data_IF_493540028154
#
_entry.id   IF_493540028154
#
_cell.length_a   1.000
_cell.length_b   1.000
_cell.length_c   1.000
_cell.angle_alpha   90.00
_cell.angle_beta   90.00
_cell.angle_gamma   90.00
#
_symmetry.space_group_name_H-M   'P 1'
#
loop_
_entity.id
_entity.type
_entity.pdbx_description
1 polymer ?
#
# COMPACT_ATOMS: atom_id res chain seq x y z
N UNK A 1 15.14 -22.06 19.78
CA UNK A 1 14.34 -22.56 20.03
C UNK A 1 13.35 -21.32 20.44
N UNK A 2 13.63 -20.91 21.84
CA UNK A 2 12.63 -20.01 22.92
C UNK A 2 12.09 -18.78 21.76
N UNK A 3 12.98 -18.30 20.59
CA UNK A 3 12.36 -16.90 19.88
C UNK A 3 11.01 -17.71 18.88
N UNK A 4 11.88 -18.69 18.25
CA UNK A 4 10.81 -19.11 16.92
C UNK A 4 9.29 -19.37 17.59
N UNK A 5 8.84 -19.94 18.63
CA UNK A 5 8.48 -20.31 19.04
C UNK A 5 7.15 -18.96 19.35
N UNK A 6 7.81 -17.55 20.18
CA UNK A 6 6.90 -16.62 20.01
C UNK A 6 6.54 -15.97 18.78
N UNK A 7 7.44 -16.16 17.90
CA UNK A 7 7.06 -15.62 16.50
C UNK A 7 5.55 -16.52 15.95
N UNK A 8 6.13 -18.43 16.16
CA UNK A 8 4.53 -18.67 15.55
C UNK A 8 3.46 -18.10 16.13
N UNK A 9 3.85 -17.94 17.72
CA UNK A 9 2.17 -17.48 18.62
C UNK A 9 1.63 -16.08 18.05
N UNK A 10 2.22 -15.58 17.89
CA UNK A 10 2.24 -13.76 17.75
C UNK A 10 1.84 -14.17 15.86
N UNK A 11 2.10 -14.56 15.19
CA UNK A 11 1.39 -15.61 13.56
C UNK A 11 0.16 -15.70 13.94
N UNK A 12 -0.03 -16.74 14.50
CA UNK A 12 -1.38 -17.47 14.75
C UNK A 12 -1.93 -16.26 15.46
N UNK A 13 -1.62 -15.77 16.27
CA UNK A 13 -2.46 -14.52 17.28
C UNK A 13 -3.20 -13.82 16.00
N UNK A 14 -2.13 -12.89 15.42
CA UNK A 14 -2.86 -12.41 14.08
C UNK A 14 -3.70 -12.97 13.15
N UNK A 15 -3.44 -13.97 12.79
CA UNK A 15 -4.45 -14.51 11.99
C UNK A 15 -5.75 -15.03 12.08
N UNK A 16 -5.63 -15.11 13.22
CA UNK A 16 -6.94 -15.33 14.29
C UNK A 16 -7.85 -14.07 14.11
N UNK A 17 -7.12 -12.93 14.85
CA UNK A 17 -8.11 -11.83 14.48
C UNK A 17 -8.45 -11.15 12.98
N UNK A 18 -7.62 -11.57 11.79
CA UNK A 18 -8.22 -11.47 10.08
C UNK A 18 -9.19 -12.56 10.45
N UNK A 19 -8.81 -14.03 10.70
CA UNK A 19 -10.26 -14.83 10.31
C UNK A 19 -11.39 -14.53 10.60
N UNK A 20 -11.67 -13.51 11.86
CA UNK A 20 -12.63 -12.66 12.60
C UNK A 20 -13.39 -11.96 11.18
N UNK A 21 -12.49 -10.71 10.57
CA UNK A 21 -12.78 -10.03 9.75
C UNK A 21 -13.10 -10.67 8.67
N UNK A 22 -12.50 -12.00 8.29
CA UNK A 22 -13.09 -12.83 6.93
C UNK A 22 -14.14 -13.11 7.28
N UNK A 23 -14.83 -14.03 8.22
CA UNK A 23 -16.05 -14.16 9.12
C UNK A 23 -17.68 -12.87 8.87
N UNK A 24 -16.94 -11.76 9.24
CA UNK A 24 -17.92 -10.71 9.11
C UNK A 24 -18.01 -10.35 8.25
N UNK A 25 -17.08 -10.29 7.22
CA UNK A 25 -17.25 -10.09 5.37
C UNK A 25 -18.58 -10.81 4.68
N UNK A 26 -17.68 -12.19 5.06
CA UNK A 26 -19.14 -13.14 4.75
C UNK A 26 -20.48 -13.30 5.38
N UNK A 27 -20.61 -12.83 6.44
CA UNK A 27 -21.62 -12.64 7.30
C UNK A 27 -22.75 -11.22 6.80
N UNK A 28 -21.89 -10.05 6.12
CA UNK A 28 -22.37 -9.32 5.26
C UNK A 28 -22.22 -9.37 3.85
N UNK A 29 -21.92 -10.66 3.20
CA UNK A 29 -22.57 -11.19 1.59
C UNK A 29 -21.30 -10.92 1.00
N UNK A 30 -19.71 -10.37 0.97
CA UNK A 30 -18.73 -10.34 0.53
C UNK A 30 -18.12 -8.56 1.11
N UNK A 31 -16.97 -8.04 0.12
CA UNK A 31 -16.12 -7.27 0.80
C UNK A 31 -16.89 -6.28 0.74
N UNK A 32 -17.60 -5.52 -0.75
CA UNK A 32 -18.59 -4.81 -0.54
C UNK A 32 -19.66 -4.47 0.08
N UNK A 33 -20.26 -5.19 0.55
CA UNK A 33 -21.08 -4.84 1.50
C UNK A 33 -20.61 -4.35 2.57
N UNK A 34 -19.68 -5.33 3.66
CA UNK A 34 -19.00 -5.40 4.33
C UNK A 34 -18.40 -3.54 4.47
N UNK A 35 -17.96 -3.33 3.56
CA UNK A 35 -17.04 -1.94 3.40
C UNK A 35 -18.32 -0.84 3.41
N UNK A 36 -19.61 -1.13 2.79
CA UNK A 36 -20.80 0.10 2.85
C UNK A 36 -21.58 0.16 4.15
N UNK A 37 -21.69 -1.02 4.82
CA UNK A 37 -22.22 -0.96 6.21
C UNK A 37 -21.27 -0.72 7.31
N UNK A 38 -20.11 -1.03 6.95
CA UNK A 38 -19.08 -0.46 8.43
C UNK A 38 -17.51 0.31 7.92
N UNK A 39 -17.63 0.73 6.87
CA UNK A 39 -16.48 1.90 6.06
C UNK A 39 -16.86 2.89 6.39
N UNK A 40 -16.67 4.25 5.87
CA UNK A 40 -16.96 5.86 5.23
C UNK A 40 -16.00 5.88 4.33
N UNK A 41 -16.36 5.63 2.90
CA UNK A 41 -15.93 5.81 1.57
C UNK A 41 -15.68 7.55 1.46
N UNK A 42 -16.49 8.69 1.78
CA UNK A 42 -16.46 10.31 1.60
C UNK A 42 -15.44 10.41 2.36
N UNK A 43 -15.39 10.04 4.08
CA UNK A 43 -14.08 9.93 4.59
C UNK A 43 -12.87 9.64 4.21
N UNK A 44 -12.68 8.23 3.48
CA UNK A 44 -11.47 7.60 3.11
C UNK A 44 -11.11 8.69 1.77
N UNK A 45 -12.07 9.32 0.74
CA UNK A 45 -11.51 10.19 -0.06
C UNK A 45 -10.97 11.75 0.46
N UNK A 46 -11.91 12.29 1.43
CA UNK A 46 -11.45 13.56 1.83
C UNK A 46 -9.95 13.94 2.60
N UNK A 47 -8.89 13.87 1.26
CA UNK A 47 -7.85 13.79 1.51
C UNK A 47 -7.67 15.89 1.18
N UNK A 48 -6.73 16.05 2.20
CA UNK A 48 -6.64 17.42 1.96
C UNK A 48 -5.04 18.19 2.22
N UNK A 49 -4.34 16.73 2.96
CA UNK A 49 -2.45 16.99 2.75
C UNK A 49 -2.00 15.88 2.36
N UNK A 50 -1.44 16.10 1.18
CA UNK A 50 -1.18 14.89 0.32
C UNK A 50 0.83 15.21 0.81
N UNK A 51 1.06 13.86 1.37
CA UNK A 51 2.59 13.65 1.39
C UNK A 51 2.89 12.11 0.51
N UNK A 52 4.58 12.28 0.51
CA UNK A 52 4.52 10.76 -0.64
C UNK A 52 5.28 9.82 0.59
N UNK A 53 4.69 8.54 0.03
CA UNK A 53 4.86 7.89 1.89
C UNK A 53 4.86 6.45 0.85
N UNK A 54 5.43 5.17 1.89
CA UNK A 54 5.29 4.32 1.18
C UNK A 54 4.04 3.55 0.89
N UNK A 55 4.02 2.31 0.29
CA UNK A 55 2.91 1.80 -0.16
C UNK A 55 2.10 1.10 1.27
N UNK A 56 3.36 0.57 2.12
CA UNK A 56 3.18 -0.01 3.50
C UNK A 56 2.09 0.09 4.40
N UNK A 57 0.93 -0.69 4.35
CA UNK A 57 -0.02 -1.07 5.34
C UNK A 57 -0.01 -0.21 6.61
N UNK A 58 1.53 -0.31 7.57
CA UNK A 58 1.42 0.11 8.92
C UNK A 58 1.54 2.13 8.48
N UNK A 59 1.72 2.64 7.37
CA UNK A 59 1.29 4.27 7.18
C UNK A 59 -0.21 4.48 6.97
N UNK A 60 -0.78 4.94 8.35
CA UNK A 60 -1.99 5.56 8.07
C UNK A 60 -2.22 6.87 7.46
N UNK A 61 -1.53 7.22 6.78
CA UNK A 61 -1.64 8.74 6.24
C UNK A 61 -2.45 8.59 4.81
N UNK A 62 -2.81 9.75 4.56
CA UNK A 62 -3.10 9.83 2.94
C UNK A 62 -2.11 10.50 2.63
N UNK A 63 -2.31 10.30 0.61
CA UNK A 63 -1.31 10.62 0.03
C UNK A 63 -1.08 10.23 -1.42
N UNK A 64 0.08 10.19 -2.01
CA UNK A 64 0.79 9.05 -3.00
C UNK A 64 1.92 8.18 -2.40
N UNK A 65 1.03 6.58 -2.69
CA UNK A 65 1.96 5.60 -2.10
C UNK A 65 2.92 5.43 -2.81
N UNK A 66 3.94 5.33 -2.66
CA UNK A 66 4.74 4.73 -3.89
C UNK A 66 6.06 3.19 -2.83
N UNK A 67 6.42 2.43 -3.21
CA UNK A 67 6.80 1.49 -2.37
C UNK A 67 8.37 2.04 -2.16
N UNK A 68 9.08 1.92 -0.65
CA UNK A 68 10.09 2.35 -0.38
C UNK A 68 9.94 4.29 -0.90
N UNK A 69 8.63 4.81 -0.57
CA UNK A 69 8.92 6.60 -0.80
C UNK A 69 9.27 6.33 -2.41
N UNK A 70 9.12 5.80 -3.45
CA UNK A 70 9.64 5.87 -4.16
C UNK A 70 10.77 5.37 -4.76
N UNK A 71 11.63 4.68 -3.84
CA UNK A 71 12.62 4.11 -3.95
C UNK A 71 13.20 3.25 -5.35
N UNK A 72 12.16 2.45 -5.69
CA UNK A 72 12.45 1.78 -7.17
C UNK A 72 11.57 2.03 -8.59
N UNK A 73 11.22 3.72 -8.07
CA UNK A 73 10.94 4.80 -10.01
C UNK A 73 12.10 4.84 -10.38
N UNK A 74 12.11 4.08 -11.73
CA UNK A 74 13.07 5.08 -12.43
C UNK A 74 12.81 6.31 -13.17
N UNK A 75 14.19 6.79 -13.68
CA UNK A 75 13.99 8.29 -14.15
C UNK A 75 13.33 8.62 -14.89
N UNK A 76 12.85 7.81 -15.95
CA UNK A 76 11.10 8.04 -16.61
C UNK A 76 9.87 8.42 -15.78
N UNK A 77 10.00 7.23 -14.71
CA UNK A 77 9.17 7.66 -13.70
C UNK A 77 8.48 8.44 -12.94
N UNK A 78 10.39 9.14 -12.33
CA UNK A 78 10.27 10.39 -11.69
C UNK A 78 9.94 11.55 -12.49
N UNK A 79 10.43 11.37 -13.68
CA UNK A 79 9.88 13.04 -14.68
C UNK A 79 8.40 12.67 -14.58
N UNK A 80 7.52 11.66 -15.04
CA UNK A 80 5.99 11.61 -15.21
C UNK A 80 5.42 11.77 -13.62
N UNK A 81 6.01 11.58 -12.40
CA UNK A 81 5.51 12.16 -11.21
C UNK A 81 5.91 13.63 -11.00
N UNK A 82 6.85 13.86 -11.62
CA UNK A 82 6.97 14.94 -11.48
C UNK A 82 6.50 16.53 -11.90
N UNK A 83 5.82 15.52 -13.58
CA UNK A 83 4.65 16.25 -14.09
C UNK A 83 3.59 16.62 -13.37
N UNK A 84 3.07 15.27 -12.78
CA UNK A 84 1.80 15.10 -12.31
C UNK A 84 1.68 16.00 -10.87
N UNK A 85 2.79 16.27 -10.24
CA UNK A 85 3.22 16.75 -8.78
C UNK A 85 2.66 18.17 -9.52
N UNK A 86 3.65 18.98 -10.62
CA UNK A 86 3.19 20.47 -11.27
C UNK A 86 1.90 20.29 -11.65
N UNK A 87 1.04 19.74 -11.89
CA UNK A 87 -0.81 19.59 -12.39
C UNK A 87 -1.27 19.50 -11.37
N UNK A 88 -1.17 19.07 -10.05
CA UNK A 88 -1.84 18.72 -8.97
C UNK A 88 -1.89 20.22 -8.43
N UNK A 89 0.01 20.75 -8.38
CA UNK A 89 -0.17 21.87 -7.87
C UNK A 89 -0.70 23.48 -8.49
N UNK A 90 -0.88 23.09 -9.64
CA UNK A 90 -1.48 23.87 -10.80
C UNK A 90 -3.33 23.82 -10.27
N UNK A 91 -3.69 22.80 -10.21
CA UNK A 91 -5.12 22.41 -9.83
C UNK A 91 -5.28 22.83 -7.84
N UNK A 92 -4.44 23.50 -7.29
CA UNK A 92 -4.43 24.12 -5.82
C UNK A 92 -4.68 23.36 -5.04
N UNK A 93 -3.68 21.99 -5.36
CA UNK A 93 -3.36 20.37 -4.28
C UNK A 93 -1.93 20.68 -4.05
N UNK A 94 -2.02 20.62 -2.60
CA UNK A 94 -0.71 21.04 -1.82
C UNK A 94 -0.03 19.92 -1.47
N UNK A 95 0.86 19.52 -2.12
CA UNK A 95 1.95 18.36 -1.48
C UNK A 95 2.63 18.82 -0.69
N UNK A 96 2.64 18.13 0.24
CA UNK A 96 4.15 18.75 1.63
C UNK A 96 4.97 18.20 1.60
N UNK A 97 5.48 16.95 0.94
CA UNK A 97 6.93 16.55 0.86
C UNK A 97 7.24 14.74 0.68
N UNK A 98 7.81 14.63 1.14
CA UNK A 98 8.57 12.98 1.34
C UNK A 98 8.68 12.26 2.33
N UNK A 99 8.09 11.01 3.09
CA UNK A 99 8.91 10.33 4.08
C UNK A 99 9.73 9.45 3.61
N UNK A 100 10.72 8.89 4.79
CA UNK A 100 10.90 7.75 4.48
C UNK A 100 10.55 7.06 6.01
N UNK A 101 10.57 5.60 5.56
CA UNK A 101 10.45 4.97 7.29
C UNK A 101 11.07 3.53 7.52
N UNK A 102 11.36 3.02 8.91
CA UNK A 102 12.24 2.38 9.30
C UNK A 102 11.91 0.69 8.75
N UNK A 103 12.45 0.11 8.39
CA UNK A 103 12.58 -1.24 8.33
C UNK A 103 11.51 -1.57 6.55
N UNK A 104 12.09 -0.64 5.95
CA UNK A 104 11.32 -0.28 4.50
C UNK A 104 11.71 -1.40 3.59
N UNK A 105 10.91 -2.75 2.58
CA UNK A 105 11.43 -3.79 2.23
C UNK A 105 11.30 -3.63 0.71
N UNK A 106 10.96 -2.34 0.42
CA UNK A 106 11.23 -1.93 -0.86
C UNK A 106 12.66 -1.21 -0.96
N UNK A 107 13.24 -0.57 0.51
CA UNK A 107 14.56 -0.16 0.26
C UNK A 107 15.74 -1.57 0.02
N UNK A 108 15.03 -2.62 1.59
CA UNK A 108 15.95 -4.00 1.07
C UNK A 108 16.23 -4.93 -0.40
N UNK A 109 15.20 -4.98 -0.59
CA UNK A 109 14.98 -4.76 -2.08
C UNK A 109 15.91 -4.46 -2.84
N UNK A 110 15.65 -3.34 -3.15
CA UNK A 110 16.34 -2.20 -3.95
C UNK A 110 18.19 -2.62 -3.70
N UNK A 111 18.90 -2.63 -2.24
CA UNK A 111 20.25 -2.66 -2.01
C UNK A 111 20.12 -3.89 -2.19
N UNK A 112 19.71 -4.88 -2.20
CA UNK A 112 19.69 -6.49 -2.92
C UNK A 112 19.87 -6.63 -4.20
N UNK A 113 19.30 -6.17 -4.97
CA UNK A 113 19.15 -6.29 -6.47
C UNK A 113 20.17 -5.16 -7.25
N UNK A 114 20.92 -4.62 -6.41
CA UNK A 114 22.02 -3.59 -6.70
C UNK A 114 23.57 -3.78 -6.08
N UNK A 115 23.04 -4.59 -5.18
CA UNK A 115 24.18 -5.16 -4.19
C UNK A 115 24.74 -3.57 -3.51
N UNK A 116 23.89 -2.95 -2.90
CA UNK A 116 24.49 -2.18 -2.58
C UNK A 116 24.52 -2.41 -0.85
N UNK A 117 25.83 -2.45 -0.67
CA UNK A 117 25.87 -2.25 0.96
C UNK A 117 25.45 -1.02 1.93
N UNK A 118 25.15 -1.12 3.60
CA UNK A 118 25.26 -0.57 4.46
C UNK A 118 23.74 -0.38 5.34
N UNK A 119 23.20 0.49 5.39
CA UNK A 119 22.62 0.40 6.82
C UNK A 119 21.07 0.85 6.19
N UNK A 120 20.19 -0.17 5.90
CA UNK A 120 18.93 0.61 5.65
C UNK A 120 18.09 1.24 5.66
N UNK A 121 18.18 1.66 7.29
CA UNK A 121 17.01 2.90 7.10
C UNK A 121 17.90 4.40 6.79
N UNK A 122 19.48 4.37 6.96
CA UNK A 122 20.19 5.51 6.34
C UNK A 122 20.06 5.38 5.03
N UNK A 123 19.98 4.58 4.13
CA UNK A 123 19.67 4.24 2.40
C UNK A 123 18.17 4.77 2.71
N UNK A 124 17.16 4.40 3.15
CA UNK A 124 16.11 4.89 2.71
C UNK A 124 15.87 6.30 2.93
N UNK A 125 16.43 6.97 4.07
CA UNK A 125 16.35 8.04 4.40
C UNK A 125 17.09 8.99 3.67
N UNK A 126 18.03 8.72 2.79
CA UNK A 126 18.78 8.99 1.75
C UNK A 126 17.91 8.86 0.50
N UNK A 127 17.75 8.70 0.02
CA UNK A 127 16.78 8.18 -0.96
C UNK A 127 15.59 8.82 -1.46
N UNK A 128 15.06 9.10 0.01
CA UNK A 128 13.26 9.61 0.52
C UNK A 128 14.05 11.43 -0.19
N UNK A 129 15.33 11.42 0.61
CA UNK A 129 15.86 12.76 0.55
C UNK A 129 16.19 13.68 -1.22
N UNK A 130 16.95 12.57 -1.85
CA UNK A 130 16.96 12.63 -2.97
C UNK A 130 15.76 12.54 -4.47
N UNK A 131 14.42 11.57 -3.99
CA UNK A 131 13.78 11.80 -4.53
C UNK A 131 13.08 13.41 -3.78
N UNK A 132 12.60 13.94 -3.14
CA UNK A 132 12.57 15.01 -2.30
C UNK A 132 13.39 16.05 -3.30
N UNK A 133 14.47 16.27 -3.28
CA UNK A 133 14.99 17.04 -4.22
C UNK A 133 14.85 17.07 -5.70
N UNK A 134 14.78 16.09 -6.24
CA UNK A 134 14.41 15.82 -7.66
C UNK A 134 12.69 16.39 -7.71
N UNK A 135 11.72 15.91 -6.92
CA UNK A 135 10.56 16.57 -7.26
C UNK A 135 10.47 18.07 -6.19
N UNK A 136 11.55 18.84 -6.18
CA UNK A 136 11.34 19.98 -5.94
C UNK A 136 9.96 20.19 -4.64
N UNK A 137 10.34 19.26 -3.89
CA UNK A 137 9.11 18.93 -2.34
C UNK A 137 10.45 18.86 -1.05
N UNK A 138 10.08 19.46 0.05
CA UNK A 138 10.56 19.34 1.56
C UNK A 138 10.96 17.31 2.02
N UNK A 139 11.88 17.14 2.11
CA UNK A 139 11.99 15.70 3.08
C UNK A 139 11.23 15.81 4.39
N UNK A 140 9.96 15.81 4.75
CA UNK A 140 9.34 15.08 6.41
C UNK A 140 10.16 15.02 6.78
N UNK A 141 10.64 13.67 6.98
CA UNK A 141 11.19 12.75 7.87
C UNK A 141 11.50 11.43 7.61
N UNK A 142 11.82 10.76 8.92
CA UNK A 142 12.04 9.23 9.02
C UNK A 142 10.99 8.60 9.94
N UNK A 143 9.84 8.11 9.07
CA UNK A 143 9.03 7.25 10.29
C UNK A 143 9.31 6.10 11.14
N UNK A 144 9.16 6.06 11.88
CA UNK A 144 9.39 5.20 13.12
C UNK A 144 8.53 3.95 13.06
N UNK A 145 9.36 2.72 13.54
CA UNK A 145 8.11 1.45 13.74
C UNK A 145 7.03 1.52 14.89
N UNK A 146 7.43 2.40 15.64
CA UNK A 146 6.48 2.27 16.50
C UNK A 146 5.35 3.89 16.52
N UNK A 147 5.34 4.70 15.16
CA UNK A 147 4.65 5.37 14.77
C UNK A 147 3.67 4.68 13.74
N UNK A 148 4.74 3.20 13.03
CA UNK A 148 3.70 2.82 12.41
C UNK A 148 2.55 2.12 13.17
N UNK A 149 1.56 1.68 11.87
CA UNK A 149 -0.01 0.72 12.56
C UNK A 149 0.54 -0.48 12.00
N UNK A 150 1.45 -1.04 12.65
CA UNK A 150 0.76 -2.83 12.19
C UNK A 150 2.82 -3.31 13.40
N UNK A 151 2.47 -4.50 12.99
CA UNK A 151 3.73 -5.12 14.19
C UNK A 151 4.67 -4.98 13.71
N UNK A 152 6.09 -4.99 14.05
CA UNK A 152 7.30 -5.05 14.04
C UNK A 152 7.72 -6.43 13.62
N UNK A 153 8.23 -6.12 12.23
CA UNK A 153 8.82 -7.28 11.27
C UNK A 153 7.97 -8.20 10.64
N UNK A 154 6.89 -7.97 10.73
CA UNK A 154 5.26 -8.51 10.34
C UNK A 154 4.26 -8.19 9.73
N UNK A 155 3.81 -7.93 8.06
CA UNK A 155 3.07 -7.09 7.33
C UNK A 155 1.73 -8.38 7.61
N UNK A 156 0.52 -7.43 8.20
CA UNK A 156 -0.58 -7.77 8.41
C UNK A 156 -1.66 -7.71 7.37
N UNK A 157 -1.17 -7.20 6.20
CA UNK A 157 -2.50 -6.66 5.08
C UNK A 157 -2.75 -8.02 4.59
N UNK A 158 -4.34 -8.07 4.44
CA UNK A 158 -5.14 -8.94 4.01
C UNK A 158 -5.91 -8.09 2.91
N UNK A 159 -5.59 -7.46 2.48
CA UNK A 159 -6.78 -6.22 1.51
C UNK A 159 -4.77 -5.09 0.74
N UNK A 160 -5.06 -5.01 -0.51
CA UNK A 160 -4.43 -4.46 -1.50
C UNK A 160 -5.13 -3.47 -1.93
N UNK A 161 -5.23 -1.85 -1.33
CA UNK A 161 -6.19 -0.87 -2.32
C UNK A 161 -5.31 -0.53 -3.61
N UNK A 162 -5.90 -0.80 -5.07
CA UNK A 162 -5.51 0.02 -5.97
C UNK A 162 -6.62 0.67 -6.32
N UNK A 163 -5.90 1.65 -6.57
CA UNK A 163 -6.93 3.19 -6.91
C UNK A 163 -6.65 4.25 -7.65
N UNK A 164 -7.55 4.90 -8.59
CA UNK A 164 -7.20 6.49 -9.23
C UNK A 164 -8.08 7.45 -8.50
N UNK A 165 -7.82 7.17 -7.28
CA UNK A 165 -8.89 7.85 -6.13
C UNK A 165 -7.40 8.16 -5.35
N UNK A 166 -8.27 9.11 -4.52
CA UNK A 166 -7.15 9.45 -3.61
C UNK A 166 -8.03 9.21 -2.14
N UNK A 167 -7.39 8.16 -1.38
CA UNK A 167 -7.55 7.19 -0.34
C UNK A 167 -6.86 6.91 0.78
N UNK A 168 -7.61 7.27 1.45
CA UNK A 168 -6.77 6.98 2.80
C UNK A 168 -7.86 5.92 3.75
N UNK A 169 -7.18 4.30 3.78
CA UNK A 169 -7.92 3.85 4.61
C UNK A 169 -8.19 3.76 6.11
N UNK A 170 -7.66 4.32 6.84
CA UNK A 170 -7.81 4.89 8.06
C UNK A 170 -8.94 5.71 8.44
N UNK A 171 -8.64 6.75 7.52
CA UNK A 171 -9.84 8.09 8.02
C UNK A 171 -11.51 7.38 7.41
N UNK A 172 -11.20 6.62 6.56
CA UNK A 172 -12.35 5.98 6.37
C UNK A 172 -12.45 4.66 7.47
N UNK A 173 -11.81 4.07 8.30
CA UNK A 173 -12.09 3.01 9.14
C UNK A 173 -12.11 1.66 7.55
N UNK A 174 -11.31 1.75 7.01
CA UNK A 174 -11.52 0.31 5.75
C UNK A 174 -10.40 -0.22 6.60
N UNK A 175 -10.37 -1.52 6.97
CA UNK A 175 -9.62 -2.76 7.08
C UNK A 175 -7.88 -2.39 6.56
N UNK A 176 -7.04 -2.69 7.74
CA UNK A 176 -5.70 -2.39 7.15
C UNK A 176 -5.38 -2.77 5.55
N UNK A 177 -4.50 -2.47 4.90
CA UNK A 177 -3.70 -2.62 3.63
C UNK A 177 -3.06 -1.90 2.99
N UNK A 178 -2.06 -2.22 1.65
CA UNK A 178 -1.52 -1.75 1.08
C UNK A 178 -2.24 -0.47 0.21
N UNK A 179 -1.54 0.39 -0.18
CA UNK A 179 -2.40 1.45 -0.95
C UNK A 179 -1.67 2.05 -1.65
N UNK A 180 -2.13 1.27 -3.56
CA UNK A 180 -1.29 1.90 -4.35
C UNK A 180 -1.94 3.15 -5.18
N UNK A 181 -1.54 4.06 -5.54
CA UNK A 181 -1.75 5.32 -6.34
C UNK A 181 -1.71 5.55 -7.65
N UNK A 182 -2.55 4.39 -8.53
CA UNK A 182 -2.91 4.70 -9.59
C UNK A 182 -3.15 6.01 -10.30
N UNK A 183 -4.22 6.32 -9.72
CA UNK A 183 -4.18 8.38 -10.21
C UNK A 183 -2.60 8.73 -10.36
N UNK A 184 -1.60 8.70 -9.63
CA UNK A 184 -0.61 9.18 -9.93
C UNK A 184 0.87 8.51 -11.13
N UNK A 185 0.86 6.51 -10.82
CA UNK A 185 1.51 6.24 -11.72
C UNK A 185 1.05 6.02 -12.93
N UNK A 186 1.99 5.52 -13.87
CA UNK A 186 1.28 4.97 -15.21
C UNK A 186 1.51 3.78 -14.92
N UNK A 187 0.87 3.18 -15.78
CA UNK A 187 0.19 1.52 -15.71
C UNK A 187 0.90 0.60 -15.29
N UNK A 188 2.06 0.70 -16.04
CA UNK A 188 3.46 -0.52 -15.71
C UNK A 188 3.87 -0.60 -14.53
N UNK A 189 4.12 1.01 -13.77
CA UNK A 189 4.85 1.07 -12.66
C UNK A 189 3.60 0.61 -11.75
N UNK A 190 2.42 0.98 -11.57
CA UNK A 190 1.28 0.69 -10.76
C UNK A 190 1.42 -0.85 -10.81
N UNK A 191 1.51 -1.90 -11.67
CA UNK A 191 1.12 -3.30 -11.82
C UNK A 191 2.47 -3.69 -11.34
N UNK A 192 3.61 -2.98 -11.09
CA UNK A 192 4.77 -3.17 -10.53
C UNK A 192 4.35 -3.38 -8.98
N UNK A 193 3.99 -2.32 -8.64
CA UNK A 193 4.21 -2.06 -7.38
C UNK A 193 3.07 -2.70 -6.67
N UNK A 194 1.97 -3.17 -7.61
CA UNK A 194 1.03 -4.29 -7.07
C UNK A 194 1.48 -5.36 -6.44
N UNK A 195 1.87 -6.25 -7.94
CA UNK A 195 2.84 -7.26 -7.47
C UNK A 195 3.66 -7.44 -6.83
N UNK A 196 4.65 -6.01 -6.40
CA UNK A 196 5.42 -6.17 -4.70
C UNK A 196 4.72 -6.16 -3.53
N UNK A 197 3.45 -6.09 -3.56
CA UNK A 197 2.28 -6.03 -2.41
C UNK A 197 1.99 -7.09 -2.72
N UNK A 198 1.84 -7.88 -3.68
CA UNK A 198 1.64 -9.35 -3.16
C UNK A 198 2.30 -10.50 -3.05
N UNK A 199 3.24 -10.43 -3.73
CA UNK A 199 4.58 -10.90 -2.78
C UNK A 199 4.76 -10.58 -1.70
N UNK A 200 4.77 -9.45 -0.96
CA UNK A 200 5.24 -9.04 0.33
C UNK A 200 4.04 -10.16 1.28
N UNK A 201 2.76 -10.01 1.05
CA UNK A 201 1.56 -10.41 1.47
C UNK A 201 1.99 -12.19 1.00
N UNK A 202 2.39 -12.74 0.82
CA UNK A 202 2.73 -14.33 0.25
C UNK A 202 4.16 -14.36 0.95
N UNK A 203 4.87 -13.95 1.45
CA UNK A 203 6.22 -14.03 1.82
C UNK A 203 6.36 -14.29 2.88
N UNK A 204 7.40 -14.80 3.81
CA UNK A 204 7.90 -14.90 5.06
C UNK A 204 7.46 -13.56 5.93
N UNK A 205 7.45 -12.75 5.28
CA UNK A 205 7.42 -11.33 6.15
C UNK A 205 5.61 -10.70 6.17
N UNK A 206 5.04 -11.36 5.41
CA UNK A 206 3.55 -11.90 5.23
C UNK A 206 2.43 -13.21 5.65
N UNK A 207 1.80 -13.24 5.30
CA UNK A 207 1.14 -14.37 6.20
C UNK A 207 0.92 -15.75 4.63
N UNK A 208 1.77 -15.33 3.85
CA UNK A 208 2.35 -16.28 2.83
C UNK A 208 1.41 -17.51 2.97
N UNK A 209 1.22 -18.63 3.71
CA UNK A 209 0.59 -20.20 2.73
C UNK A 209 -0.61 -20.02 3.40
N UNK A 210 -0.97 -19.06 4.57
CA UNK A 210 -1.85 -18.60 5.55
C UNK A 210 -3.33 -18.32 4.45
N UNK A 211 -3.05 -18.16 3.13
CA UNK A 211 -4.19 -17.51 2.52
C UNK A 211 -4.46 -18.43 1.77
N UNK A 212 -5.60 -18.76 1.77
CA UNK A 212 -6.33 -19.86 1.10
C UNK A 212 -8.19 -19.45 0.26
N UNK A 213 -8.01 -20.21 -0.88
CA UNK A 213 -9.80 -19.71 -1.11
C UNK A 213 -10.63 -19.25 -0.50
N UNK A 214 -10.92 -19.85 0.97
CA UNK A 214 -11.87 -19.11 1.32
C UNK A 214 -11.18 -18.25 2.85
N UNK A 215 -9.77 -18.16 2.73
CA UNK A 215 -9.49 -16.46 3.86
C UNK A 215 -8.23 -16.14 2.65
N UNK A 216 -8.68 -15.20 1.17
CA UNK A 216 -8.24 -14.95 0.12
C UNK A 216 -7.48 -13.65 0.37
N UNK A 217 -6.18 -13.23 -0.14
CA UNK A 217 -6.19 -12.01 -0.33
C UNK A 217 -6.76 -11.05 -0.95
N UNK A 218 -7.27 -9.95 -0.37
CA UNK A 218 -8.31 -8.93 -1.70
C UNK A 218 -7.43 -7.74 -2.12
N UNK A 219 -7.60 -8.11 -3.53
CA UNK A 219 -7.16 -6.53 -4.40
C UNK A 219 -8.82 -6.23 -4.41
N UNK A 220 -8.73 -4.95 -4.09
CA UNK A 220 -9.69 -4.05 -3.81
C UNK A 220 -9.52 -2.38 -5.07
N UNK A 221 -9.77 -2.64 -6.01
CA UNK A 221 -10.05 -1.84 -7.25
C UNK A 221 -10.84 -0.87 -6.83
N UNK A 222 -10.50 0.52 -6.45
CA UNK A 222 -11.59 1.94 -5.80
C UNK A 222 -11.13 2.71 -7.35
N UNK A 223 -12.15 2.93 -7.84
CA UNK A 223 -12.51 3.89 -9.17
C UNK A 223 -13.85 4.50 -9.12
N UNK A 224 -13.99 5.23 -10.48
CA UNK A 224 -15.43 5.97 -10.73
C UNK A 224 -16.06 5.41 -11.82
N UNK A 225 -17.07 5.20 -11.66
CA UNK A 225 -18.27 4.37 -12.56
C UNK A 225 -17.70 4.50 -13.61
N UNK A 226 -17.36 5.73 -14.16
CA UNK A 226 -16.40 5.44 -15.48
C UNK A 226 -15.59 5.47 -16.20
N UNK A 227 -14.91 4.93 -14.94
CA UNK A 227 -13.13 4.10 -15.45
C UNK A 227 -13.07 2.70 -15.40
N UNK A 228 -12.33 2.16 -15.90
CA UNK A 228 -11.87 0.52 -15.95
C UNK A 228 -11.14 0.24 -15.68
N UNK A 229 -10.19 0.37 -14.65
CA UNK A 229 -9.01 0.10 -14.18
C UNK A 229 -8.93 -1.09 -13.40
N UNK A 230 -10.20 -2.00 -13.33
CA UNK A 230 -9.89 -3.03 -13.01
C UNK A 230 -9.53 -4.01 -13.96
N UNK A 231 -9.85 -4.06 -15.00
CA UNK A 231 -9.61 -4.82 -16.38
C UNK A 231 -7.79 -4.46 -16.48
N UNK A 232 -6.97 -3.74 -15.95
CA UNK A 232 -5.91 -3.47 -15.71
C UNK A 232 -5.22 -4.71 -14.60
N UNK A 233 -5.73 -5.44 -13.63
CA UNK A 233 -5.49 -6.38 -12.57
C UNK A 233 -5.95 -7.47 -13.35
N UNK A 234 -6.80 -7.67 -13.39
CA UNK A 234 -7.75 -8.65 -13.85
C UNK A 234 -6.13 -9.83 -14.10
N UNK A 235 -5.65 -9.78 -15.00
CA UNK A 235 -4.44 -10.92 -15.75
C UNK A 235 -3.76 -11.10 -14.05
N UNK A 236 -3.06 -10.17 -13.24
CA UNK A 236 -2.66 -10.86 -12.01
C UNK A 236 -3.56 -11.62 -11.03
N UNK A 237 -4.74 -11.39 -11.48
CA UNK A 237 -5.71 -12.37 -10.19
C UNK A 237 -6.10 -13.46 -10.65
N UNK A 238 -6.15 -13.85 -12.44
CA UNK A 238 -7.16 -14.62 -12.99
C UNK A 238 -6.88 -16.25 -12.80
N UNK A 239 -5.52 -16.19 -12.21
CA UNK A 239 -5.24 -17.77 -11.94
C UNK A 239 -4.99 -18.00 -10.80
N UNK A 240 -5.48 -17.39 -9.88
CA UNK A 240 -5.08 -17.33 -8.69
C UNK A 240 -6.35 -17.55 -7.71
N UNK A 241 -6.40 -19.45 -6.98
CA UNK A 241 -7.01 -19.58 -6.02
C UNK A 241 -7.51 -18.42 -4.94
N UNK A 242 -6.06 -17.52 -4.57
CA UNK A 242 -6.14 -17.39 -3.31
C UNK A 242 -6.03 -15.99 -3.36
N UNK A 243 -6.32 -15.40 -4.50
CA UNK A 243 -6.11 -13.99 -4.45
C UNK A 243 -7.83 -13.78 -4.98
N UNK A 244 -9.04 -12.68 -4.82
CA UNK A 244 -10.19 -12.01 -4.84
C UNK A 244 -10.00 -11.03 -5.20
N UNK A 245 -10.35 -10.40 -6.59
CA UNK A 245 -10.40 -9.32 -6.89
C UNK A 245 -12.16 -8.53 -6.78
N UNK A 246 -11.84 -7.55 -5.66
CA UNK A 246 -13.47 -6.78 -5.76
C UNK A 246 -12.60 -5.56 -6.43
N UNK A 247 -14.19 -4.91 -6.44
CA UNK A 247 -14.37 -3.88 -7.42
C UNK A 247 -15.37 -3.06 -7.20
N UNK A 248 -15.46 -1.60 -6.62
CA UNK A 248 -16.03 -0.36 -5.35
C UNK A 248 -15.90 0.80 -6.78
N UNK A 249 -16.98 0.86 -7.02
CA UNK A 249 -17.12 1.85 -8.48
C UNK A 249 -17.46 3.09 -7.10
N UNK A 250 -17.36 4.61 -7.28
CA UNK A 250 -17.52 5.86 -6.58
C UNK A 250 -18.27 6.85 -7.54
N UNK A 251 -19.53 6.93 -7.19
CA UNK A 251 -20.37 8.26 -7.94
C UNK A 251 -19.39 9.57 -8.02
N UNK A 252 -18.99 10.66 -8.89
CA UNK A 252 -18.89 11.69 -8.69
C UNK A 252 -20.19 12.41 -7.66
#
# INVERSE_FOLDING_TARGET
MKEGFKELQRLEKLWGEVKCLYQDIEKEGGVVNYFRKNCNLDKALLIKDFSIVCIDEGIPWGGIHLPGSGVLLEETDIEELKNKIQELKKSGIKIKGVYSHEGCGAVAKMMKDNNIEGKQDEIATQKAKELAEKLGLEYLGHIRLNEMKREKDLHNAVFIYYTNLWFNWEKGKFPRGFTISRNILNKEQALKDLELAINIAFSDHGFGEKFTKENPLYIVVLEKDEDNIEKEVENLTKNSENIRLEVIKVKD
#
